data_IF_239612837747
#
_entry.id   IF_239612837747
#
_cell.length_a   1.000
_cell.length_b   1.000
_cell.length_c   1.000
_cell.angle_alpha   90.00
_cell.angle_beta   90.00
_cell.angle_gamma   90.00
#
_symmetry.space_group_name_H-M   'P 1'
#
loop_
_entity.id
_entity.type
_entity.pdbx_description
1 polymer ?
#
# COMPACT_ATOMS: atom_id res chain seq x y z
N UNK A 1 22.01 16.29 -17.85
CA UNK A 1 22.95 15.34 -17.02
C UNK A 1 21.66 15.44 -15.73
N UNK A 2 21.73 14.33 -15.56
CA UNK A 2 20.32 14.04 -14.63
C UNK A 2 20.87 13.99 -12.93
N UNK A 3 20.25 15.21 -12.58
CA UNK A 3 21.09 15.93 -11.28
C UNK A 3 20.71 14.60 -10.42
N UNK A 4 21.86 14.72 -9.35
CA UNK A 4 22.01 13.65 -8.07
C UNK A 4 20.44 13.44 -7.46
N UNK A 5 20.00 13.84 -7.34
CA UNK A 5 18.54 13.93 -6.45
C UNK A 5 17.77 12.89 -7.28
N UNK A 6 17.49 13.29 -8.70
CA UNK A 6 16.49 12.92 -9.84
C UNK A 6 16.82 11.37 -9.88
N UNK A 7 18.12 10.83 -10.47
CA UNK A 7 18.97 9.59 -10.22
C UNK A 7 18.69 9.23 -9.09
N UNK A 8 18.75 9.35 -8.14
CA UNK A 8 18.66 8.78 -6.27
C UNK A 8 17.26 8.46 -6.22
N UNK A 9 16.21 9.31 -6.63
CA UNK A 9 14.89 9.03 -6.88
C UNK A 9 14.44 7.67 -7.82
N UNK A 10 14.83 7.91 -8.75
CA UNK A 10 14.53 6.94 -10.10
C UNK A 10 14.96 5.77 -9.57
N UNK A 11 16.32 5.46 -9.08
CA UNK A 11 17.26 4.13 -8.14
C UNK A 11 16.04 3.84 -7.13
N UNK A 12 15.59 4.36 -5.99
CA UNK A 12 14.53 4.26 -5.33
C UNK A 12 13.12 3.34 -5.52
N UNK A 13 12.71 4.30 -7.00
CA UNK A 13 11.34 3.30 -7.85
C UNK A 13 11.71 2.46 -7.83
N UNK A 14 12.62 2.32 -8.94
CA UNK A 14 13.05 0.76 -9.36
C UNK A 14 13.17 -0.34 -8.29
N UNK A 15 13.96 0.02 -7.23
CA UNK A 15 14.11 -1.29 -6.09
C UNK A 15 13.15 -1.49 -5.59
N UNK A 16 12.00 -0.24 -4.78
CA UNK A 16 10.88 -0.75 -4.83
C UNK A 16 9.45 -1.35 -5.55
N UNK A 17 9.86 -1.27 -6.71
CA UNK A 17 9.17 -1.96 -7.65
C UNK A 17 9.57 -3.51 -7.99
N UNK A 18 10.81 -3.58 -7.55
CA UNK A 18 11.64 -5.44 -7.91
C UNK A 18 10.85 -6.10 -6.52
N UNK A 19 11.46 -5.01 -5.19
CA UNK A 19 10.97 -5.42 -4.10
C UNK A 19 9.66 -6.38 -4.68
N UNK A 20 8.30 -5.55 -4.68
CA UNK A 20 7.17 -5.13 -4.81
C UNK A 20 7.00 -6.24 -5.71
N UNK A 21 7.19 -6.47 -6.57
CA UNK A 21 6.65 -7.54 -7.61
C UNK A 21 7.39 -9.00 -6.82
N UNK A 22 8.68 -9.11 -6.52
CA UNK A 22 9.38 -10.10 -5.57
C UNK A 22 8.56 -10.79 -4.43
N UNK A 23 7.78 -9.75 -3.71
CA UNK A 23 6.55 -10.41 -3.00
C UNK A 23 5.60 -11.08 -3.15
N UNK A 24 4.98 -10.38 -4.46
CA UNK A 24 4.02 -11.28 -5.10
C UNK A 24 4.48 -12.75 -5.40
N UNK A 25 5.83 -12.46 -6.53
CA UNK A 25 5.84 -14.13 -7.29
C UNK A 25 6.24 -15.12 -5.97
N UNK A 26 6.71 -14.59 -4.63
CA UNK A 26 7.25 -15.51 -4.02
C UNK A 26 5.56 -15.83 -2.87
N UNK A 27 5.15 -14.92 -3.03
CA UNK A 27 3.58 -15.61 -2.24
C UNK A 27 3.04 -16.41 -2.91
N UNK A 28 3.21 -16.24 -4.13
CA UNK A 28 2.13 -17.32 -5.20
C UNK A 28 3.12 -18.56 -5.02
N UNK A 29 4.40 -18.42 -4.88
CA UNK A 29 5.00 -19.75 -5.02
C UNK A 29 4.84 -20.40 -3.34
N UNK A 30 4.85 -20.20 -2.44
CA UNK A 30 4.45 -20.68 -1.21
C UNK A 30 3.09 -20.78 -1.29
N UNK A 31 2.26 -20.13 -1.60
CA UNK A 31 0.73 -20.90 -2.10
C UNK A 31 0.34 -22.37 -2.80
N UNK A 32 1.13 -22.13 -3.91
CA UNK A 32 1.54 -23.25 -4.58
C UNK A 32 2.30 -24.51 -4.46
N UNK A 33 3.02 -24.31 -3.31
CA UNK A 33 4.51 -25.79 -2.92
C UNK A 33 3.87 -25.86 -1.47
N UNK A 34 3.43 -24.64 -0.98
CA UNK A 34 3.37 -25.26 0.67
C UNK A 34 2.09 -24.93 1.44
N UNK A 35 1.59 -24.78 0.54
CA UNK A 35 0.12 -24.95 1.07
C UNK A 35 -0.86 -23.92 1.55
N UNK A 36 0.18 -22.78 2.21
CA UNK A 36 -0.04 -21.85 3.05
C UNK A 36 -1.21 -21.18 2.52
N UNK A 37 -1.95 -20.47 3.14
CA UNK A 37 -3.30 -19.59 3.21
C UNK A 37 -2.87 -18.45 2.87
N UNK A 38 -2.96 -17.82 1.79
CA UNK A 38 -2.89 -16.28 1.19
C UNK A 38 -3.15 -15.65 1.99
N UNK A 39 -4.35 -15.41 2.88
CA UNK A 39 -4.64 -14.81 4.22
C UNK A 39 -3.65 -14.39 5.23
N UNK A 40 -3.37 -15.47 5.54
CA UNK A 40 -2.33 -16.14 6.94
C UNK A 40 -1.04 -15.46 6.46
N UNK A 41 -0.16 -15.62 5.47
CA UNK A 41 0.81 -15.34 4.90
C UNK A 41 0.83 -13.57 5.16
N UNK A 42 -0.23 -13.41 4.46
CA UNK A 42 -0.51 -11.53 4.88
C UNK A 42 -0.69 -10.86 5.55
N UNK A 43 -1.73 -11.64 6.34
CA UNK A 43 -1.90 -11.03 7.74
C UNK A 43 -0.55 -11.34 8.39
N UNK A 44 0.26 -11.91 8.77
CA UNK A 44 1.49 -12.16 9.72
C UNK A 44 2.53 -11.37 9.12
N UNK A 45 2.65 -11.27 7.55
CA UNK A 45 3.67 -9.84 7.08
C UNK A 45 2.93 -8.36 7.71
N UNK A 46 1.58 -8.39 7.50
CA UNK A 46 1.08 -6.88 8.14
C UNK A 46 1.05 -6.55 9.49
N UNK A 47 0.93 -7.71 10.01
CA UNK A 47 0.96 -7.28 11.75
C UNK A 47 2.99 -7.15 12.06
N UNK A 48 3.74 -7.91 11.40
CA UNK A 48 5.31 -8.00 11.29
C UNK A 48 5.55 -6.77 10.95
N UNK A 49 5.40 -6.14 9.90
CA UNK A 49 5.61 -4.64 8.93
C UNK A 49 4.98 -3.88 10.27
N UNK A 50 3.74 -3.76 10.90
CA UNK A 50 3.08 -2.88 11.95
C UNK A 50 3.86 -2.55 13.17
N UNK A 51 4.05 -3.77 13.60
CA UNK A 51 5.34 -3.64 14.76
C UNK A 51 6.55 -3.38 14.27
N UNK A 52 7.02 -3.68 13.56
CA UNK A 52 8.61 -3.04 12.99
C UNK A 52 8.40 -1.44 13.32
N UNK A 53 7.62 -1.41 12.23
CA UNK A 53 6.92 0.29 12.07
C UNK A 53 6.92 1.34 13.39
N UNK A 54 6.38 0.73 14.45
CA UNK A 54 5.50 1.00 15.48
C UNK A 54 7.33 1.09 16.55
N UNK A 55 7.74 0.22 16.48
CA UNK A 55 9.18 -0.03 17.26
C UNK A 55 10.43 1.19 16.36
N UNK A 56 10.21 1.24 15.44
CA UNK A 56 10.73 2.19 14.52
C UNK A 56 10.73 3.50 14.80
N UNK A 57 9.30 4.19 14.72
CA UNK A 57 9.02 5.27 15.60
C UNK A 57 9.08 5.77 17.03
N UNK A 58 8.80 4.67 17.57
CA UNK A 58 9.10 4.92 19.21
C UNK A 58 10.45 5.08 19.26
N UNK A 59 11.42 4.61 18.80
CA UNK A 59 13.00 4.88 18.76
C UNK A 59 13.06 6.26 17.64
N UNK A 60 12.73 6.50 17.25
CA UNK A 60 12.80 7.97 16.54
C UNK A 60 12.26 8.80 17.18
N UNK A 61 11.19 9.35 17.98
CA UNK A 61 10.48 10.24 18.14
C UNK A 61 9.59 9.97 19.71
N UNK A 62 9.88 8.52 20.53
CA UNK A 62 10.32 8.14 21.58
C UNK A 62 8.64 8.41 21.80
N UNK A 63 8.14 9.10 23.33
CA UNK A 63 6.88 9.76 23.43
C UNK A 63 5.61 9.62 22.15
N UNK A 64 6.23 10.72 21.78
CA UNK A 64 5.74 11.79 20.70
C UNK A 64 4.98 10.88 19.74
N UNK A 65 4.90 9.55 19.89
CA UNK A 65 4.12 8.09 18.62
C UNK A 65 2.75 8.90 19.45
N UNK A 66 2.27 8.75 20.45
CA UNK A 66 1.32 8.71 21.06
C UNK A 66 0.31 10.24 21.29
N UNK A 67 1.20 10.99 20.64
CA UNK A 67 0.39 12.42 20.64
C UNK A 67 -0.76 12.48 18.90
N UNK A 68 -0.56 11.09 18.62
CA UNK A 68 -1.66 11.30 17.80
C UNK A 68 -3.08 10.93 18.17
N UNK A 69 -3.03 10.55 19.25
CA UNK A 69 -4.07 9.73 20.41
C UNK A 69 -4.63 11.12 21.33
N UNK A 70 -4.26 12.44 20.93
CA UNK A 70 -4.40 13.40 21.76
C UNK A 70 -5.25 14.16 20.82
N UNK A 71 -5.31 13.92 19.77
CA UNK A 71 -6.30 15.25 19.02
C UNK A 71 -7.22 13.95 18.20
N UNK A 72 -8.69 14.52 18.74
CA UNK A 72 -9.53 13.36 18.17
C UNK A 72 -9.72 13.03 16.48
N UNK A 73 -9.50 14.45 16.08
CA UNK A 73 -9.57 14.58 14.59
C UNK A 73 -8.86 13.37 13.89
N UNK A 74 -7.39 13.57 14.13
CA UNK A 74 -6.72 13.09 14.07
C UNK A 74 -6.29 11.63 14.26
N UNK A 75 -7.00 11.14 15.10
CA UNK A 75 -7.31 9.79 15.51
C UNK A 75 -8.48 9.35 14.95
N UNK A 76 -9.23 10.12 14.80
CA UNK A 76 -10.82 10.03 13.53
C UNK A 76 -9.96 9.21 12.74
N UNK A 77 -9.82 10.29 11.73
CA UNK A 77 -9.03 9.93 10.33
C UNK A 77 -8.40 9.02 10.11
N UNK A 78 -7.03 8.83 11.51
CA UNK A 78 -6.35 7.73 11.23
C UNK A 78 -7.15 6.67 11.16
N UNK A 79 -7.85 6.34 12.22
CA UNK A 79 -8.95 5.13 12.73
C UNK A 79 -9.96 4.67 11.04
N UNK A 80 -10.61 5.52 10.49
CA UNK A 80 -10.95 5.76 8.95
C UNK A 80 -10.42 5.15 8.17
N UNK A 81 -8.93 5.61 8.31
CA UNK A 81 -7.99 5.43 6.37
C UNK A 81 -7.71 3.76 6.97
N UNK A 82 -7.27 3.74 8.11
CA UNK A 82 -6.59 2.20 8.40
C UNK A 82 -8.24 0.93 8.40
N UNK A 83 -9.06 1.13 8.96
CA UNK A 83 -9.93 0.71 8.78
C UNK A 83 -10.96 0.42 7.43
N UNK A 84 -11.49 1.37 6.59
CA UNK A 84 -12.20 1.70 5.71
C UNK A 84 -11.00 1.51 4.50
N UNK A 85 -10.15 2.16 4.43
CA UNK A 85 -9.16 2.99 3.62
C UNK A 85 -8.06 1.13 3.26
N UNK A 86 -7.17 1.16 4.23
CA UNK A 86 -6.25 0.29 4.25
C UNK A 86 -6.71 -1.28 4.46
N UNK A 87 -7.93 -1.91 5.07
CA UNK A 87 -8.52 -2.95 5.47
C UNK A 87 -9.22 -3.66 4.32
N UNK A 88 -10.16 -2.71 3.31
CA UNK A 88 -10.72 -3.04 2.58
C UNK A 88 -9.75 -2.62 1.25
N UNK A 89 -8.70 -2.37 1.17
CA UNK A 89 -8.08 -2.57 0.11
C UNK A 89 -7.31 -3.58 0.43
N UNK A 90 -6.80 -4.10 1.34
CA UNK A 90 -5.99 -5.33 1.32
C UNK A 90 -6.74 -6.32 1.56
N UNK A 91 -8.06 -6.43 2.05
CA UNK A 91 -9.00 -7.54 2.24
C UNK A 91 -9.41 -8.19 0.51
N UNK A 92 -9.53 -7.05 -0.38
CA UNK A 92 -9.54 -6.77 -1.68
C UNK A 92 -8.85 -7.31 -2.31
N UNK A 93 -7.08 -7.10 -2.10
CA UNK A 93 -6.24 -7.88 -2.88
C UNK A 93 -6.16 -9.22 -2.48
N UNK A 94 -6.62 -9.56 -1.08
CA UNK A 94 -6.22 -10.87 -0.96
C UNK A 94 -7.68 -11.77 -1.12
N UNK A 95 -8.95 -11.57 -1.62
CA UNK A 95 -9.92 -12.08 -2.58
C UNK A 95 -9.70 -12.16 -3.51
N UNK A 96 -8.79 -10.90 -4.52
CA UNK A 96 -8.75 -11.33 -5.62
C UNK A 96 -7.19 -12.31 -6.07
N UNK A 97 -6.55 -12.33 -5.29
CA UNK A 97 -5.52 -13.50 -5.42
C UNK A 97 -6.33 -15.00 -5.30
N UNK A 98 -7.36 -14.72 -4.39
CA UNK A 98 -7.36 -16.12 -3.60
C UNK A 98 -8.79 -16.64 -5.26
N UNK A 99 -9.50 -15.73 -5.76
CA UNK A 99 -10.51 -15.96 -7.17
C UNK A 99 -9.72 -15.91 -8.17
N UNK A 100 -8.68 -15.70 -8.35
CA UNK A 100 -7.80 -15.37 -9.58
C UNK A 100 -6.38 -16.16 -9.40
N UNK A 101 -5.45 -15.17 -9.21
CA UNK A 101 -4.21 -15.13 -9.57
C UNK A 101 -3.17 -13.65 -9.29
N UNK A 102 -2.18 -13.43 -8.59
CA UNK A 102 -1.42 -12.43 -8.05
C UNK A 102 -1.14 -11.56 -9.46
N UNK A 103 -1.22 -11.70 -10.82
CA UNK A 103 -1.02 -10.89 -12.06
C UNK A 103 -2.27 -10.45 -12.08
N UNK A 104 -3.28 -10.90 -12.17
CA UNK A 104 -4.71 -10.15 -11.71
C UNK A 104 -5.23 -9.11 -10.92
N UNK A 105 -4.70 -10.11 -9.76
CA UNK A 105 -5.01 -9.05 -8.35
C UNK A 105 -4.28 -7.23 -8.69
N UNK A 106 -2.76 -7.84 -9.39
CA UNK A 106 -1.82 -6.57 -9.58
C UNK A 106 -2.58 -5.52 -10.78
N UNK A 107 -2.90 -6.07 -12.07
CA UNK A 107 -3.60 -5.27 -12.68
C UNK A 107 -4.85 -4.95 -12.35
N UNK A 108 -5.63 -5.11 -11.42
CA UNK A 108 -6.97 -4.90 -10.88
C UNK A 108 -6.75 -3.34 -10.36
N UNK A 109 -5.20 -3.49 -9.29
CA UNK A 109 -4.79 -2.35 -8.42
C UNK A 109 -4.16 -1.58 -9.22
N UNK A 110 -3.92 -1.31 -10.70
CA UNK A 110 -3.14 -0.72 -11.22
C UNK A 110 -4.69 0.05 -11.95
N UNK A 111 -5.90 0.20 -12.03
CA UNK A 111 -6.89 0.89 -11.90
C UNK A 111 -6.73 1.59 -10.81
N UNK A 112 -6.64 1.75 -9.66
CA UNK A 112 -6.60 2.70 -8.81
C UNK A 112 -6.64 3.94 -8.76
N UNK A 113 -5.24 4.39 -9.86
CA UNK A 113 -5.26 5.92 -10.24
C UNK A 113 -6.39 6.12 -10.94
N UNK A 114 -6.78 5.47 -11.63
CA UNK A 114 -7.83 5.69 -13.13
C UNK A 114 -9.17 6.56 -11.75
N UNK A 115 -9.41 5.18 -10.91
CA UNK A 115 -10.43 5.35 -10.06
C UNK A 115 -10.37 6.74 -9.22
N UNK A 116 -9.19 6.93 -8.43
CA UNK A 116 -8.88 8.47 -7.87
C UNK A 116 -9.04 9.56 -8.91
N UNK A 117 -8.79 8.96 -10.35
CA UNK A 117 -9.19 10.31 -11.15
C UNK A 117 -10.27 11.24 -11.17
N UNK A 118 -10.88 9.98 -11.51
CA UNK A 118 -12.29 10.08 -11.51
C UNK A 118 -13.08 10.89 -10.01
N UNK A 119 -12.69 10.09 -9.17
CA UNK A 119 -13.43 10.07 -7.86
C UNK A 119 -13.25 11.85 -7.64
N UNK A 120 -11.40 12.27 -7.95
CA UNK A 120 -11.31 13.53 -7.53
C UNK A 120 -12.03 14.32 -8.48
N UNK A 121 -12.04 14.30 -10.30
CA UNK A 121 -12.52 15.02 -10.66
C UNK A 121 -14.13 15.09 -10.82
N UNK A 122 -15.01 14.22 -10.22
CA UNK A 122 -16.42 13.84 -9.62
C UNK A 122 -16.09 15.06 -8.17
N UNK A 123 -15.59 14.76 -7.42
CA UNK A 123 -15.40 15.82 -6.13
C UNK A 123 -14.81 17.23 -6.40
N UNK A 124 -13.87 17.44 -7.18
CA UNK A 124 -13.83 18.92 -7.54
C UNK A 124 -14.58 19.51 -9.03
N UNK A 125 -15.24 18.71 -9.36
CA UNK A 125 -15.98 19.18 -10.28
C UNK A 125 -15.39 20.13 -12.10
N UNK A 126 -13.76 19.48 -11.62
CA UNK A 126 -12.38 19.68 -12.62
C UNK A 126 -12.42 18.44 -13.74
N UNK A 127 -12.41 18.65 -14.86
CA UNK A 127 -11.93 17.37 -15.46
C UNK A 127 -10.20 16.96 -15.72
N UNK A 128 -9.85 15.83 -15.63
CA UNK A 128 -8.56 15.96 -15.90
C UNK A 128 -8.21 16.87 -17.14
N UNK A 129 -7.21 17.30 -16.90
CA UNK A 129 -6.27 18.26 -18.02
C UNK A 129 -5.79 16.99 -18.92
N UNK A 130 -6.12 16.59 -19.71
CA UNK A 130 -5.60 15.71 -20.43
C UNK A 130 -4.54 16.85 -21.57
N UNK A 131 -3.11 16.49 -21.18
CA UNK A 131 -1.64 17.13 -21.29
C UNK A 131 -1.44 17.80 -20.06
N UNK A 132 -0.50 17.80 -19.28
CA UNK A 132 0.62 18.44 -19.17
C UNK A 132 2.31 17.61 -19.57
N UNK A 133 2.46 17.91 -20.89
CA UNK A 133 3.74 17.26 -21.36
C UNK A 133 4.57 18.23 -21.10
#
# INVERSE_FOLDING_TARGET
>A
MLNNRSTRGALLCIFSACLWGFTGTVGQFLFQQMGISSKWLASNRMLAAGILLLIYIYWRRGKEIFDIWKNKKDAKDMLLFSLIGMLFMQYGYFLAIGHSNAATATVLQYLAPVMIVIYVSIRYHKMPSFLRV
#
